data_IF_747515587905
#
_entry.id   IF_747515587905
#
_cell.length_a   1.000
_cell.length_b   1.000
_cell.length_c   1.000
_cell.angle_alpha   90.00
_cell.angle_beta   90.00
_cell.angle_gamma   90.00
#
_symmetry.space_group_name_H-M   'P 1'
#
loop_
_entity.id
_entity.type
_entity.pdbx_description
1 polymer ?
#
# COMPACT_ATOMS: atom_id res chain seq x y z
N UNK A 1 -2.38 3.64 -46.76
CA UNK A 1 -1.26 5.02 -46.10
C UNK A 1 -1.15 3.44 -44.67
N UNK A 2 -0.07 2.90 -45.25
CA UNK A 2 0.58 1.56 -44.10
C UNK A 2 0.69 2.74 -42.53
N UNK A 3 0.20 1.73 -41.71
CA UNK A 3 0.39 1.96 -40.18
C UNK A 3 1.48 1.40 -40.19
N UNK A 4 2.56 2.00 -39.97
CA UNK A 4 4.33 1.95 -39.30
C UNK A 4 3.88 1.12 -38.08
N UNK A 5 4.03 -0.26 -38.72
CA UNK A 5 5.01 -1.08 -37.43
C UNK A 5 6.03 -0.94 -36.46
N UNK A 6 5.17 -0.05 -35.30
CA UNK A 6 6.12 0.65 -34.59
C UNK A 6 6.56 -1.10 -33.76
N UNK A 7 8.14 -1.30 -33.68
CA UNK A 7 8.68 -1.99 -33.18
C UNK A 7 8.66 -2.37 -31.84
N UNK A 8 7.37 -3.28 -31.36
CA UNK A 8 7.31 -3.29 -30.21
C UNK A 8 8.23 -4.92 -29.86
N UNK A 9 8.99 -4.16 -29.44
CA UNK A 9 10.33 -5.73 -28.59
C UNK A 9 9.86 -5.24 -27.06
N UNK A 10 9.14 -5.96 -26.27
CA UNK A 10 8.99 -6.09 -24.85
C UNK A 10 9.86 -5.22 -23.79
N UNK A 11 9.32 -4.20 -23.27
CA UNK A 11 10.41 -3.99 -22.62
C UNK A 11 11.13 -4.41 -21.68
N UNK A 12 12.42 -4.30 -21.50
CA UNK A 12 13.15 -5.53 -19.96
C UNK A 12 13.15 -4.81 -18.88
N UNK A 13 12.63 -5.48 -18.03
CA UNK A 13 12.58 -5.56 -16.73
C UNK A 13 13.90 -6.54 -15.65
N UNK A 14 14.80 -5.52 -15.58
CA UNK A 14 15.75 -6.71 -14.87
C UNK A 14 15.52 -6.76 -13.69
N UNK A 15 16.17 -7.93 -12.65
CA UNK A 15 16.09 -8.21 -11.54
C UNK A 15 17.35 -7.40 -10.79
N UNK A 16 17.21 -7.53 -9.59
CA UNK A 16 18.44 -7.46 -8.51
C UNK A 16 18.55 -8.05 -7.68
N UNK A 17 19.54 -8.70 -7.36
CA UNK A 17 20.06 -9.88 -6.23
C UNK A 17 21.37 -9.19 -5.64
N UNK A 18 21.56 -8.91 -4.76
CA UNK A 18 22.53 -8.18 -3.65
C UNK A 18 23.00 -7.82 -3.88
N UNK A 19 23.11 -6.44 -4.45
CA UNK A 19 23.86 -5.80 -4.89
C UNK A 19 24.31 -5.72 -6.52
N UNK A 20 23.51 -6.87 -7.29
CA UNK A 20 23.88 -7.43 -8.83
C UNK A 20 22.79 -6.70 -9.67
N UNK A 21 22.61 -5.90 -10.43
CA UNK A 21 21.60 -6.13 -11.37
C UNK A 21 21.65 -7.22 -12.61
N UNK A 22 20.96 -7.98 -12.37
CA UNK A 22 21.02 -9.46 -13.53
C UNK A 22 19.81 -8.62 -14.87
N UNK A 23 20.64 -8.25 -16.25
CA UNK A 23 19.93 -8.35 -16.95
C UNK A 23 19.92 -9.58 -17.79
N UNK A 24 18.40 -9.84 -18.76
CA UNK A 24 18.16 -10.39 -19.93
C UNK A 24 16.82 -10.41 -20.40
N UNK A 25 16.62 -11.13 -21.20
CA UNK A 25 15.12 -10.82 -21.93
C UNK A 25 14.60 -12.62 -21.96
N UNK A 26 14.84 -13.29 -21.43
CA UNK A 26 14.75 -14.80 -20.83
C UNK A 26 12.83 -15.51 -21.07
N UNK A 27 12.35 -14.20 -20.30
CA UNK A 27 10.79 -15.20 -20.18
C UNK A 27 10.00 -13.59 -20.63
N UNK A 28 9.14 -13.93 -21.49
CA UNK A 28 8.02 -12.81 -21.84
C UNK A 28 6.82 -13.09 -20.79
N UNK A 29 6.58 -11.55 -19.89
CA UNK A 29 5.73 -11.78 -19.10
C UNK A 29 4.29 -10.57 -19.86
N UNK A 30 3.26 -10.83 -19.35
CA UNK A 30 2.35 -9.67 -19.34
C UNK A 30 1.89 -8.95 -18.70
N UNK A 31 1.70 -7.61 -18.75
CA UNK A 31 1.07 -6.78 -17.72
C UNK A 31 -0.18 -7.08 -17.47
N UNK A 32 -0.71 -7.23 -15.87
CA UNK A 32 -2.22 -7.23 -15.86
C UNK A 32 -3.54 -6.16 -16.33
N UNK A 33 -2.60 -5.16 -16.03
CA UNK A 33 -3.41 -3.92 -16.24
C UNK A 33 -3.85 -3.31 -17.95
N UNK A 34 -2.40 -3.68 -18.18
CA UNK A 34 -2.50 -2.75 -20.03
C UNK A 34 -2.37 -4.18 -20.79
N UNK A 35 -2.27 -5.18 -19.94
CA UNK A 35 -2.53 -6.47 -20.97
C UNK A 35 -1.02 -6.08 -22.09
N UNK A 36 0.11 -5.42 -21.85
CA UNK A 36 1.16 -5.10 -22.21
C UNK A 36 2.03 -6.37 -22.06
N UNK A 37 3.32 -6.77 -22.89
CA UNK A 37 4.36 -7.22 -22.97
C UNK A 37 6.04 -7.21 -22.37
N UNK A 38 6.34 -7.37 -21.51
CA UNK A 38 7.79 -7.27 -20.80
C UNK A 38 8.46 -8.64 -20.80
N UNK A 39 9.80 -8.11 -20.64
CA UNK A 39 10.81 -9.11 -20.56
C UNK A 39 11.49 -9.35 -19.50
N UNK A 40 11.82 -10.24 -18.38
CA UNK A 40 12.75 -10.97 -18.19
C UNK A 40 13.41 -11.37 -18.07
N UNK A 41 14.76 -11.65 -17.04
CA UNK A 41 15.70 -12.68 -17.19
C UNK A 41 15.43 -14.13 -16.00
N UNK A 42 15.70 -14.80 -16.76
CA UNK A 42 16.06 -15.93 -16.39
C UNK A 42 16.61 -16.30 -14.45
N UNK A 43 16.48 -16.53 -13.75
CA UNK A 43 17.57 -16.42 -12.82
C UNK A 43 16.98 -17.85 -11.77
N UNK A 44 18.51 -18.10 -11.31
CA UNK A 44 18.48 -19.69 -10.31
C UNK A 44 17.73 -19.11 -9.09
N UNK A 45 16.45 -19.76 -8.32
CA UNK A 45 16.26 -19.74 -7.30
C UNK A 45 17.02 -19.26 -5.94
N UNK A 46 18.18 -20.45 -6.18
CA UNK A 46 18.97 -21.07 -5.23
C UNK A 46 20.20 -19.08 -5.18
N UNK A 47 20.41 -18.21 -5.74
CA UNK A 47 20.52 -17.35 -6.09
C UNK A 47 20.08 -16.28 -5.27
N UNK A 48 18.47 -16.17 -5.10
CA UNK A 48 17.99 -15.41 -4.00
C UNK A 48 17.87 -16.08 -2.73
N UNK A 49 18.23 -16.99 -1.94
CA UNK A 49 17.79 -17.75 -0.98
C UNK A 49 19.68 -17.34 -0.07
N UNK A 50 19.27 -16.75 0.79
CA UNK A 50 20.24 -16.77 1.63
C UNK A 50 20.57 -17.58 2.94
N UNK A 51 21.47 -18.73 2.47
CA UNK A 51 21.37 -19.70 3.09
C UNK A 51 21.17 -19.56 4.84
N UNK A 52 20.79 -20.59 5.53
CA UNK A 52 20.86 -19.75 7.19
C UNK A 52 21.95 -20.57 7.84
N UNK A 53 22.86 -21.10 7.67
CA UNK A 53 24.67 -20.92 8.12
C UNK A 53 25.29 -19.80 7.74
N UNK A 54 24.53 -19.13 6.79
CA UNK A 54 25.70 -17.56 6.50
C UNK A 54 25.04 -16.38 7.39
N UNK A 55 26.02 -15.58 8.06
CA UNK A 55 25.26 -14.20 9.10
C UNK A 55 24.30 -13.67 8.40
N UNK A 56 23.62 -12.98 8.86
CA UNK A 56 22.82 -11.45 7.71
C UNK A 56 23.40 -10.41 7.90
N UNK A 57 23.57 -9.70 6.69
CA UNK A 57 24.46 -8.63 6.51
C UNK A 57 23.90 -7.92 7.54
N UNK A 58 22.98 -7.68 8.29
CA UNK A 58 22.45 -6.58 8.80
C UNK A 58 22.27 -6.70 10.26
N UNK A 59 23.02 -7.90 11.12
CA UNK A 59 22.17 -8.78 12.30
C UNK A 59 23.84 -7.54 12.96
N UNK A 60 24.83 -7.05 12.81
CA UNK A 60 25.73 -6.42 13.83
C UNK A 60 25.45 -4.90 12.98
N UNK A 61 24.82 -4.15 12.24
CA UNK A 61 24.81 -2.82 11.79
C UNK A 61 24.23 -2.28 12.95
N UNK A 62 24.50 -1.28 13.20
CA UNK A 62 23.70 -0.29 13.89
C UNK A 62 22.71 0.70 13.66
N UNK A 63 21.26 0.40 14.07
CA UNK A 63 20.31 1.07 13.75
C UNK A 63 20.41 2.30 13.39
N UNK A 64 21.58 3.29 13.68
CA UNK A 64 21.53 4.70 13.28
C UNK A 64 22.02 4.76 12.00
N UNK A 65 23.04 3.56 11.82
CA UNK A 65 23.71 3.34 10.14
C UNK A 65 22.65 3.40 9.19
N UNK A 66 21.97 2.29 9.58
CA UNK A 66 20.67 1.87 8.69
C UNK A 66 19.97 3.46 8.20
N UNK A 67 19.73 3.86 9.65
CA UNK A 67 18.71 5.00 9.44
C UNK A 67 19.67 6.27 8.48
N UNK A 68 21.07 6.60 8.77
CA UNK A 68 21.78 7.31 7.78
C UNK A 68 22.16 6.65 6.77
N UNK A 69 22.15 5.75 6.05
CA UNK A 69 22.14 5.05 4.40
C UNK A 69 21.08 5.22 4.05
N UNK A 70 19.56 5.26 4.83
CA UNK A 70 17.97 5.42 3.83
C UNK A 70 17.78 6.58 3.93
N UNK A 71 18.55 8.07 4.76
CA UNK A 71 18.10 8.97 4.85
C UNK A 71 19.26 9.67 3.33
N UNK A 72 20.41 9.01 2.45
CA UNK A 72 21.23 9.48 1.94
C UNK A 72 20.66 8.96 0.64
N UNK A 73 20.16 7.36 0.64
CA UNK A 73 19.39 6.94 -0.20
C UNK A 73 18.18 7.80 -0.76
N UNK A 74 16.99 8.42 -0.08
CA UNK A 74 16.10 9.40 0.15
C UNK A 74 16.67 10.14 -0.41
N UNK A 75 17.78 11.19 -0.48
CA UNK A 75 18.40 12.22 -0.79
C UNK A 75 18.83 12.36 -2.39
N UNK A 76 19.43 10.59 -2.63
CA UNK A 76 19.85 10.38 -4.17
C UNK A 76 18.18 9.93 -5.20
N UNK A 77 17.62 9.41 -4.53
CA UNK A 77 16.13 8.68 -5.18
C UNK A 77 15.64 10.39 -5.73
N UNK A 78 15.67 11.39 -5.01
CA UNK A 78 15.00 12.64 -4.78
C UNK A 78 15.79 13.29 -6.08
N UNK A 79 16.71 13.08 -6.17
CA UNK A 79 17.77 13.75 -7.60
C UNK A 79 17.36 13.73 -8.68
N UNK A 80 17.63 14.70 -9.68
CA UNK A 80 17.05 15.25 -11.01
C UNK A 80 17.89 14.14 -11.61
N UNK A 81 18.98 14.00 -10.86
CA UNK A 81 20.49 13.60 -11.92
C UNK A 81 20.34 11.56 -11.77
N UNK A 82 19.57 11.55 -10.66
CA UNK A 82 18.83 9.87 -10.74
C UNK A 82 18.40 9.59 -11.87
N UNK A 83 19.51 8.78 -13.05
CA UNK A 83 18.96 8.28 -13.85
C UNK A 83 17.95 6.83 -13.48
N UNK A 84 18.48 6.47 -12.69
CA UNK A 84 17.61 4.99 -12.45
C UNK A 84 16.02 5.42 -12.81
N UNK A 85 15.57 6.54 -11.57
CA UNK A 85 14.63 6.68 -11.14
C UNK A 85 13.46 7.51 -12.82
N UNK A 86 14.89 8.22 -13.22
CA UNK A 86 14.32 8.55 -15.10
C UNK A 86 13.69 7.73 -15.85
N UNK A 87 14.76 6.53 -15.91
CA UNK A 87 14.48 5.12 -16.94
C UNK A 87 13.46 4.58 -16.29
N UNK A 88 12.88 4.23 -14.83
CA UNK A 88 11.62 3.95 -14.35
C UNK A 88 10.40 4.48 -14.44
N UNK A 89 10.28 5.50 -14.61
CA UNK A 89 8.99 6.56 -14.92
C UNK A 89 9.03 6.36 -16.52
N UNK A 90 9.81 6.36 -17.52
CA UNK A 90 9.83 5.91 -18.67
C UNK A 90 9.36 5.03 -19.36
N UNK A 91 9.47 3.83 -18.61
CA UNK A 91 9.45 2.44 -18.90
C UNK A 91 7.91 2.15 -18.20
N UNK A 92 7.55 2.95 -16.97
CA UNK A 92 6.31 2.36 -16.08
C UNK A 92 4.88 3.23 -17.15
N UNK A 93 5.40 4.04 -17.53
CA UNK A 93 4.77 4.72 -18.84
C UNK A 93 3.94 3.78 -19.73
N UNK A 94 4.35 2.60 -20.20
CA UNK A 94 3.68 1.65 -21.15
C UNK A 94 3.19 0.79 -20.18
N UNK A 95 3.20 0.14 -19.07
CA UNK A 95 3.03 -0.84 -18.04
C UNK A 95 2.18 -0.05 -17.21
N UNK A 96 1.68 0.68 -16.32
CA UNK A 96 1.17 1.05 -15.43
C UNK A 96 0.02 2.06 -15.83
N UNK A 97 -1.40 1.67 -15.18
CA UNK A 97 -2.22 2.58 -15.28
C UNK A 97 -2.28 4.03 -15.03
N UNK A 98 -1.48 4.01 -13.93
CA UNK A 98 -1.47 5.89 -13.23
C UNK A 98 -0.63 6.59 -14.50
N UNK A 99 -1.24 7.47 -14.75
CA UNK A 99 -0.18 8.05 -15.67
C UNK A 99 1.10 8.82 -14.95
N UNK A 100 1.86 8.98 -15.94
CA UNK A 100 3.50 9.59 -15.14
C UNK A 100 3.39 10.60 -14.26
N UNK A 101 3.01 11.26 -14.66
CA UNK A 101 2.77 12.61 -13.70
C UNK A 101 2.14 12.06 -12.22
N UNK A 102 1.26 11.40 -12.02
CA UNK A 102 0.75 10.66 -10.98
C UNK A 102 2.03 9.60 -10.27
N UNK A 103 2.53 9.07 -10.92
CA UNK A 103 3.65 8.25 -10.80
C UNK A 103 4.55 9.03 -9.86
N UNK A 104 5.36 9.54 -10.93
CA UNK A 104 6.47 10.76 -9.90
C UNK A 104 5.80 11.62 -8.50
N UNK A 105 4.70 12.50 -8.63
CA UNK A 105 4.20 12.71 -7.83
C UNK A 105 4.27 11.54 -6.19
N UNK A 106 3.40 10.18 -6.58
CA UNK A 106 3.56 9.68 -5.88
C UNK A 106 4.75 9.17 -4.98
N UNK A 107 5.62 8.99 -5.91
CA UNK A 107 7.15 8.76 -5.78
C UNK A 107 7.93 9.85 -5.11
N UNK A 108 7.36 11.04 -5.24
CA UNK A 108 8.60 12.16 -4.86
C UNK A 108 7.79 12.30 -3.29
N UNK A 109 6.28 11.90 -2.74
CA UNK A 109 5.93 12.33 -1.70
C UNK A 109 5.98 10.67 -1.05
N UNK A 110 6.27 9.49 -1.22
CA UNK A 110 6.69 8.80 -0.56
C UNK A 110 8.29 8.19 -0.27
N UNK A 111 9.07 9.18 -0.37
CA UNK A 111 10.42 9.46 -0.33
C UNK A 111 10.79 9.97 0.78
N UNK A 112 9.99 10.86 1.14
CA UNK A 112 9.54 11.89 2.51
C UNK A 112 9.63 10.35 3.46
N UNK A 113 9.41 9.44 3.50
CA UNK A 113 9.24 8.64 4.19
C UNK A 113 11.08 8.39 4.89
N UNK A 114 12.11 8.14 3.95
CA UNK A 114 13.34 8.02 3.95
C UNK A 114 13.75 9.30 4.84
N UNK A 115 13.25 10.50 5.73
CA UNK A 115 13.35 11.04 7.11
C UNK A 115 13.65 10.45 8.07
N UNK A 116 14.95 11.27 8.74
CA UNK A 116 15.76 10.58 9.99
C UNK A 116 14.42 10.91 11.14
N UNK A 117 13.87 12.09 11.26
CA UNK A 117 12.64 11.67 12.35
C UNK A 117 11.44 10.59 12.04
N UNK A 118 11.44 10.52 11.11
CA UNK A 118 10.46 9.88 10.06
C UNK A 118 10.28 8.14 10.53
N UNK A 119 11.68 7.78 10.44
CA UNK A 119 12.20 6.38 10.50
C UNK A 119 12.50 5.98 12.12
N UNK A 120 13.05 7.21 13.00
CA UNK A 120 13.16 6.95 14.14
C UNK A 120 12.12 6.85 15.02
N UNK A 121 11.22 7.88 14.66
CA UNK A 121 9.49 7.50 14.96
C UNK A 121 9.20 6.49 14.43
N UNK A 122 9.04 6.06 13.53
CA UNK A 122 8.66 4.28 13.22
C UNK A 122 8.92 3.52 14.29
N UNK A 123 10.28 3.53 14.75
CA UNK A 123 11.17 2.47 15.39
C UNK A 123 10.06 2.66 16.75
N UNK A 124 10.42 4.07 17.27
CA UNK A 124 9.89 3.93 18.87
C UNK A 124 8.58 3.84 18.56
N UNK A 125 7.28 3.94 17.92
CA UNK A 125 6.30 3.45 17.98
C UNK A 125 5.99 2.03 17.92
N UNK A 126 6.83 1.30 17.01
CA UNK A 126 7.04 0.15 17.15
C UNK A 126 6.97 -1.08 17.72
N UNK A 127 8.04 -0.55 18.55
CA UNK A 127 9.09 -1.57 19.40
C UNK A 127 8.92 -0.33 20.92
N UNK A 128 8.52 -1.21 22.15
CA UNK A 128 8.87 -0.99 23.79
C UNK A 128 10.11 -0.61 23.92
N UNK A 129 11.38 -1.20 23.39
CA UNK A 129 12.79 -0.04 23.12
C UNK A 129 13.08 -0.53 22.18
N UNK A 130 14.03 0.35 21.27
CA UNK A 130 14.05 -0.32 19.94
C UNK A 130 15.37 -0.65 19.78
N UNK A 131 16.15 -0.41 20.84
CA UNK A 131 17.33 -1.04 21.13
C UNK A 131 17.60 -2.36 20.99
N UNK A 132 16.27 -3.19 21.15
CA UNK A 132 16.40 -4.35 21.05
C UNK A 132 16.56 -5.14 19.98
N UNK A 133 16.76 -3.93 18.33
CA UNK A 133 17.14 -4.64 17.48
C UNK A 133 18.84 -4.56 17.35
N UNK A 134 19.41 -3.82 18.11
CA UNK A 134 20.38 -3.22 18.73
C UNK A 134 22.05 -4.81 19.56
N UNK A 135 20.66 -4.68 20.53
CA UNK A 135 21.45 -5.39 21.82
C UNK A 135 20.45 -6.25 22.11
N UNK A 136 20.77 -6.95 23.39
CA UNK A 136 19.97 -7.81 24.31
C UNK A 136 19.58 -6.92 25.60
N UNK A 137 18.07 -7.04 25.35
CA UNK A 137 17.90 -5.74 26.78
C UNK A 137 17.32 -6.73 27.67
N UNK A 138 17.66 -6.65 29.19
CA UNK A 138 17.82 -7.07 30.36
C UNK A 138 16.29 -7.05 30.94
N UNK A 139 15.41 -8.14 30.92
CA UNK A 139 14.64 -8.12 32.03
C UNK A 139 14.02 -9.26 33.20
N UNK A 140 13.79 -8.97 34.04
CA UNK A 140 13.42 -9.12 35.22
C UNK A 140 11.94 -9.25 35.89
N UNK A 141 11.28 -10.53 36.01
CA UNK A 141 9.91 -10.71 36.25
C UNK A 141 9.53 -10.57 38.37
N UNK A 142 8.21 -10.66 38.41
CA UNK A 142 8.02 -10.27 40.10
C UNK A 142 8.69 -11.43 40.87
N UNK A 143 9.26 -12.58 40.16
CA UNK A 143 10.03 -13.76 41.37
C UNK A 143 11.60 -13.04 41.53
N UNK A 144 12.34 -12.24 40.79
CA UNK A 144 13.90 -11.84 40.81
C UNK A 144 14.23 -12.68 39.29
N UNK A 145 13.52 -13.56 38.73
CA UNK A 145 14.20 -14.59 37.53
C UNK A 145 14.92 -13.53 36.34
N UNK A 146 15.84 -13.45 36.02
CA UNK A 146 16.19 -12.59 35.10
C UNK A 146 16.49 -13.39 33.53
N UNK A 147 15.85 -12.44 32.71
CA UNK A 147 16.12 -13.24 30.98
C UNK A 147 16.21 -11.91 30.16
N UNK A 148 16.98 -11.74 29.23
CA UNK A 148 17.37 -10.82 28.13
C UNK A 148 16.23 -10.95 27.14
N UNK A 149 16.02 -9.97 25.91
CA UNK A 149 15.22 -10.42 25.02
C UNK A 149 16.12 -9.21 23.50
N UNK A 150 15.52 -10.01 22.89
CA UNK A 150 16.65 -9.00 21.30
C UNK A 150 15.54 -9.55 20.29
N UNK A 151 15.29 -8.55 19.50
CA UNK A 151 14.61 -8.37 18.19
C UNK A 151 15.03 -8.88 17.31
N UNK A 152 15.19 -10.00 16.26
CA UNK A 152 15.93 -10.35 15.21
C UNK A 152 15.07 -10.45 13.70
N UNK A 153 15.82 -9.87 12.66
CA UNK A 153 15.31 -9.56 11.25
C UNK A 153 15.55 -10.88 10.90
N UNK A 154 13.65 -11.08 9.99
CA UNK A 154 13.74 -12.76 9.46
C UNK A 154 14.11 -12.53 8.19
N UNK A 155 13.76 -14.00 7.66
CA UNK A 155 14.16 -13.95 5.95
C UNK A 155 12.21 -13.30 5.72
N UNK A 156 11.95 -12.16 4.84
CA UNK A 156 10.97 -11.67 4.24
C UNK A 156 10.89 -12.09 2.76
N UNK A 157 9.60 -12.39 2.31
CA UNK A 157 9.30 -12.42 1.05
C UNK A 157 8.41 -11.29 0.87
N UNK A 158 8.61 -9.92 0.32
CA UNK A 158 7.58 -8.97 0.42
C UNK A 158 6.97 -9.26 -1.11
N UNK A 159 5.20 -9.32 -1.36
CA UNK A 159 4.54 -9.22 -2.60
C UNK A 159 4.28 -8.09 -2.66
N UNK A 160 4.38 -7.36 -3.29
CA UNK A 160 4.35 -5.75 -3.94
C UNK A 160 3.03 -5.77 -4.73
N UNK A 161 2.82 -4.53 -3.92
CA UNK A 161 1.30 -4.41 -4.87
C UNK A 161 1.51 -3.62 -5.93
N UNK A 162 0.23 -3.69 -7.57
CA UNK A 162 0.77 -2.76 -8.52
C UNK A 162 0.30 -1.75 -8.54
N UNK A 163 -0.68 -1.02 -7.48
CA UNK A 163 -1.44 0.07 -7.43
C UNK A 163 -0.74 1.40 -7.27
N UNK A 164 0.02 0.85 -6.34
CA UNK A 164 0.79 1.82 -5.13
C UNK A 164 2.54 1.64 -5.31
N UNK A 165 3.16 2.57 -6.15
CA UNK A 165 4.24 2.55 -6.24
C UNK A 165 5.25 2.82 -5.42
N UNK A 166 4.87 3.59 -4.32
CA UNK A 166 5.22 4.14 -3.20
C UNK A 166 5.56 2.98 -1.72
N UNK A 167 4.82 1.87 -1.80
CA UNK A 167 5.13 0.98 -1.21
C UNK A 167 6.38 0.34 -1.38
N UNK A 168 6.88 0.59 -1.94
CA UNK A 168 8.13 -0.11 -2.62
C UNK A 168 9.22 0.46 -1.37
N UNK A 169 9.15 1.70 -1.39
CA UNK A 169 10.09 2.85 -0.90
C UNK A 169 10.01 2.35 1.39
N UNK A 170 8.59 2.14 1.70
CA UNK A 170 8.46 1.94 2.87
C UNK A 170 8.67 0.25 2.75
N UNK A 171 8.76 -0.54 2.06
CA UNK A 171 9.05 -1.60 2.52
C UNK A 171 10.53 -1.72 2.33
N UNK A 172 11.19 -1.26 1.50
CA UNK A 172 12.63 -0.84 1.89
C UNK A 172 13.23 -1.11 2.96
N UNK A 173 12.62 0.23 3.43
CA UNK A 173 13.08 1.33 4.56
C UNK A 173 12.47 0.32 6.13
N UNK A 174 11.42 -0.61 6.06
CA UNK A 174 10.47 -1.86 7.12
C UNK A 174 11.36 -2.78 6.87
N UNK A 175 12.00 -3.51 6.08
CA UNK A 175 12.46 -4.27 5.65
C UNK A 175 14.26 -3.93 6.47
N UNK A 176 14.95 -2.68 6.30
CA UNK A 176 16.31 -2.70 6.51
C UNK A 176 16.47 -2.35 7.81
N UNK A 177 15.07 -1.72 8.46
CA UNK A 177 15.05 -0.91 9.59
C UNK A 177 14.93 -2.53 10.97
N UNK A 178 13.84 -3.58 10.45
CA UNK A 178 14.22 -4.88 11.18
C UNK A 178 15.40 -5.66 11.08
N UNK A 179 16.40 -5.14 10.41
CA UNK A 179 17.71 -5.98 10.22
C UNK A 179 17.12 -7.17 9.09
N UNK A 180 16.22 -7.38 8.37
CA UNK A 180 15.93 -8.52 7.53
C UNK A 180 16.39 -8.85 6.65
N UNK A 181 16.77 -9.84 5.64
CA UNK A 181 16.99 -10.28 4.50
C UNK A 181 15.33 -10.11 3.61
N UNK A 182 15.69 -9.77 3.01
CA UNK A 182 14.03 -9.24 1.92
C UNK A 182 14.15 -9.91 0.41
N UNK A 183 13.28 -10.49 0.02
CA UNK A 183 13.03 -10.85 -1.58
C UNK A 183 11.66 -9.67 -1.94
N UNK A 184 12.08 -9.23 -2.79
CA UNK A 184 10.60 -7.86 -3.14
C UNK A 184 10.33 -9.24 -4.61
N UNK A 185 9.02 -9.84 -4.25
CA UNK A 185 8.22 -9.99 -5.59
C UNK A 185 7.27 -8.66 -6.38
N UNK A 186 7.98 -8.26 -7.06
CA UNK A 186 7.29 -7.73 -7.85
C UNK A 186 6.15 -7.88 -9.06
N UNK A 187 5.15 -6.82 -8.79
CA UNK A 187 3.88 -6.52 -9.58
C UNK A 187 4.07 -6.79 -11.10
N UNK A 188 2.99 -7.48 -11.71
CA UNK A 188 3.29 -6.98 -13.43
C UNK A 188 3.04 -5.62 -14.02
N UNK A 189 2.37 -5.04 -13.11
CA UNK A 189 1.72 -3.38 -13.61
C UNK A 189 3.06 -2.92 -13.25
N UNK A 190 4.16 -3.01 -11.87
CA UNK A 190 4.68 -2.16 -11.80
C UNK A 190 6.47 -3.15 -11.78
N UNK A 191 7.32 -3.48 -12.88
CA UNK A 191 8.08 -4.45 -12.63
C UNK A 191 9.28 -3.86 -12.49
N UNK A 192 9.46 -2.39 -12.00
CA UNK A 192 10.34 -1.26 -12.47
C UNK A 192 10.77 -0.77 -10.80
N UNK A 193 9.96 -0.30 -10.79
CA UNK A 193 10.40 1.28 -9.20
C UNK A 193 11.04 0.15 -8.01
N UNK A 194 11.12 -1.18 -8.03
CA UNK A 194 11.62 -1.78 -7.05
C UNK A 194 13.17 -1.83 -7.18
N UNK A 195 13.49 -2.29 -8.45
CA UNK A 195 14.41 -2.78 -9.34
C UNK A 195 15.47 -0.90 -9.16
N UNK A 196 14.81 0.11 -9.99
CA UNK A 196 15.28 1.23 -9.91
C UNK A 196 15.69 1.86 -8.34
N UNK A 197 15.06 1.63 -7.46
CA UNK A 197 15.34 1.93 -6.05
C UNK A 197 16.51 1.48 -5.51
N UNK A 198 16.71 -0.12 -5.62
CA UNK A 198 17.52 -0.78 -5.13
C UNK A 198 19.24 -0.61 -6.15
N UNK A 199 19.07 0.07 -7.51
CA UNK A 199 19.86 0.90 -8.15
C UNK A 199 20.37 1.53 -7.77
N UNK A 200 19.39 2.76 -7.36
CA UNK A 200 20.07 4.19 -6.65
C UNK A 200 20.71 3.64 -5.75
N UNK A 201 20.62 3.10 -4.66
CA UNK A 201 21.14 2.71 -3.42
C UNK A 201 22.05 1.82 -3.34
N UNK A 202 22.51 1.05 -4.62
CA UNK A 202 23.96 0.48 -5.49
C UNK A 202 24.72 1.30 -5.85
N UNK A 203 24.19 2.58 -6.53
CA UNK A 203 25.30 3.41 -7.04
C UNK A 203 26.03 4.41 -5.78
N UNK A 204 25.13 4.32 -4.57
CA UNK A 204 25.68 5.28 -3.44
C UNK A 204 26.92 4.54 -2.51
N UNK A 205 26.65 2.85 -2.10
CA UNK A 205 27.60 2.00 -2.01
C UNK A 205 27.02 0.68 -2.50
N UNK A 206 27.40 -0.11 -3.39
CA UNK A 206 26.88 -1.64 -3.93
C UNK A 206 27.21 -2.40 -3.50
N UNK A 207 28.30 -2.06 -2.04
CA UNK A 207 28.62 -3.36 -0.62
C UNK A 207 27.83 -2.88 0.67
N UNK A 208 27.41 -1.82 1.05
CA UNK A 208 26.32 -1.52 2.18
C UNK A 208 25.81 -2.68 2.32
N UNK A 209 25.42 -2.69 3.79
CA UNK A 209 24.99 -4.45 3.70
C UNK A 209 23.32 -4.18 3.95
N UNK A 210 22.69 -3.01 3.87
CA UNK A 210 21.21 -3.28 3.23
C UNK A 210 21.47 -3.63 1.70
N UNK A 211 21.77 -3.08 1.17
CA UNK A 211 22.04 -3.83 -0.27
C UNK A 211 22.13 -4.46 -0.64
N UNK A 212 23.38 -5.47 0.42
CA UNK A 212 23.40 -7.06 0.35
C UNK A 212 22.78 -7.56 1.00
N UNK A 213 21.22 -7.55 1.81
CA UNK A 213 20.13 -7.68 2.26
C UNK A 213 18.99 -8.10 1.48
N UNK A 214 19.05 -7.34 0.17
CA UNK A 214 17.60 -6.90 -0.61
C UNK A 214 17.84 -7.31 -1.54
N UNK A 215 16.77 -8.11 -2.57
CA UNK A 215 16.81 -8.92 -3.72
C UNK A 215 15.15 -8.54 -4.47
N UNK A 216 15.27 -8.43 -5.69
CA UNK A 216 13.95 -8.05 -6.43
C UNK A 216 13.97 -8.90 -7.50
N UNK A 217 12.70 -9.77 -7.62
CA UNK A 217 12.62 -10.62 -8.70
C UNK A 217 11.24 -10.43 -9.22
N UNK A 218 11.02 -10.84 -10.30
CA UNK A 218 9.24 -11.01 -10.66
C UNK A 218 9.21 -12.37 -11.06
N UNK A 219 8.00 -13.12 -10.74
CA UNK A 219 7.56 -14.45 -11.26
C UNK A 219 5.78 -14.20 -11.07
N UNK A 220 5.05 -14.68 -11.89
CA UNK A 220 3.44 -15.09 -12.09
C UNK A 220 3.46 -14.84 -10.84
N UNK A 221 1.99 -14.82 -10.29
CA UNK A 221 1.43 -14.77 -8.70
C UNK A 221 0.54 -16.68 -9.46
N UNK A 222 0.94 -17.90 -7.99
CA UNK A 222 0.49 -19.11 -9.25
C UNK A 222 1.33 -20.09 -9.79
N UNK A 223 2.83 -19.56 -10.35
CA UNK A 223 3.43 -20.48 -10.30
C UNK A 223 4.18 -20.94 -9.60
N UNK A 224 3.69 -22.49 -9.52
CA UNK A 224 3.74 -23.08 -8.25
C UNK A 224 4.97 -23.95 -8.64
N UNK A 225 5.89 -23.94 -9.15
CA UNK A 225 7.43 -24.55 -9.12
C UNK A 225 7.78 -23.19 -8.13
N UNK A 226 8.06 -21.45 -8.89
CA UNK A 226 8.73 -20.59 -8.02
C UNK A 226 7.91 -20.65 -6.25
N UNK A 227 6.78 -20.55 -6.29
CA UNK A 227 6.52 -20.51 -5.15
C UNK A 227 6.16 -21.73 -3.96
N UNK A 228 6.26 -22.59 -4.36
CA UNK A 228 6.37 -23.82 -3.63
C UNK A 228 8.35 -24.19 -3.39
N UNK A 229 8.77 -23.86 -4.19
CA UNK A 229 9.94 -23.71 -3.81
C UNK A 229 10.09 -22.79 -2.48
N UNK A 230 10.20 -21.13 -2.83
CA UNK A 230 10.12 -20.39 -1.64
C UNK A 230 9.31 -20.04 -0.79
N UNK A 231 8.19 -20.41 -1.18
CA UNK A 231 7.79 -20.15 0.24
C UNK A 231 8.00 -21.79 1.07
N UNK A 232 8.68 -21.51 1.89
CA UNK A 232 8.99 -22.70 2.64
C UNK A 232 9.80 -22.01 4.19
N UNK A 233 9.61 -22.55 4.99
CA UNK A 233 10.48 -22.09 6.20
C UNK A 233 11.88 -22.60 6.64
N UNK A 234 12.33 -23.68 5.79
CA UNK A 234 13.47 -23.67 5.30
C UNK A 234 14.49 -22.49 4.58
N UNK A 235 13.53 -21.83 3.50
CA UNK A 235 14.38 -20.49 3.84
C UNK A 235 14.04 -19.36 3.55
N UNK A 236 12.67 -18.64 3.97
CA UNK A 236 11.94 -18.25 4.52
C UNK A 236 11.25 -17.69 5.99
N UNK A 237 10.71 -17.00 6.55
CA UNK A 237 10.48 -17.08 7.79
C UNK A 237 9.14 -16.59 8.07
N UNK A 238 9.12 -15.49 6.75
CA UNK A 238 7.93 -14.48 7.08
C UNK A 238 7.41 -14.06 5.36
N UNK A 239 6.09 -13.96 4.98
CA UNK A 239 5.72 -13.31 3.60
C UNK A 239 5.20 -11.60 4.51
N UNK A 240 5.31 -11.22 3.63
CA UNK A 240 4.76 -9.61 4.03
C UNK A 240 3.89 -9.41 2.49
N UNK A 241 2.64 -9.43 2.31
CA UNK A 241 1.51 -9.50 1.55
C UNK A 241 0.92 -7.97 1.15
N UNK A 242 1.14 -7.25 0.04
CA UNK A 242 0.04 -6.48 -0.13
C UNK A 242 -0.31 -6.63 -1.44
N UNK A 243 -1.75 -6.87 -1.46
CA UNK A 243 -2.42 -7.02 -2.41
C UNK A 243 -4.16 -7.29 -2.75
N UNK A 244 -4.50 -7.58 -3.45
CA UNK A 244 -5.83 -7.41 -3.62
C UNK A 244 -6.35 -9.21 -2.84
N UNK A 245 -7.54 -9.30 -3.19
CA UNK A 245 -7.58 -10.65 -2.61
C UNK A 245 -7.52 -11.75 -3.45
N UNK A 246 -6.94 -11.99 -4.30
CA UNK A 246 -6.67 -13.16 -5.04
C UNK A 246 -5.14 -13.33 -4.77
N UNK A 247 -4.27 -12.33 -5.09
CA UNK A 247 -2.76 -12.55 -4.60
C UNK A 247 -2.75 -12.55 -3.11
N UNK A 248 -3.72 -12.43 -2.19
CA UNK A 248 -3.65 -12.94 -0.58
C UNK A 248 -4.38 -14.22 -0.57
N UNK A 249 -5.10 -14.83 -1.31
CA UNK A 249 -5.58 -16.32 -1.27
C UNK A 249 -4.65 -17.18 -1.87
N UNK A 250 -4.12 -16.35 -3.31
CA UNK A 250 -2.71 -17.28 -3.63
C UNK A 250 -1.80 -17.50 -2.21
N UNK A 251 -1.29 -17.00 -2.29
CA UNK A 251 -0.32 -16.78 -1.02
C UNK A 251 -0.32 -17.72 0.40
N UNK A 252 -1.92 -17.88 1.07
CA UNK A 252 -2.53 -18.38 1.87
C UNK A 252 -2.50 -19.83 1.63
N UNK A 253 -2.46 -20.38 0.71
CA UNK A 253 -2.27 -21.72 0.57
C UNK A 253 -1.09 -22.41 1.00
N UNK A 254 0.33 -21.35 0.80
CA UNK A 254 1.50 -21.74 1.40
C UNK A 254 2.11 -22.09 3.10
N UNK A 255 0.48 -21.25 3.87
CA UNK A 255 0.77 -20.88 4.98
C UNK A 255 0.52 -22.54 5.63
N UNK A 256 1.85 -22.20 6.60
CA UNK A 256 2.08 -23.61 7.68
C UNK A 256 3.00 -23.46 8.77
N UNK A 257 3.43 -24.54 9.42
CA UNK A 257 4.54 -24.59 10.80
C UNK A 257 5.68 -23.68 10.23
N UNK A 258 5.88 -22.89 11.03
CA UNK A 258 7.30 -22.18 10.69
C UNK A 258 7.03 -20.95 9.50
N UNK A 259 6.30 -20.75 8.86
CA UNK A 259 5.76 -19.77 7.98
C UNK A 259 4.33 -18.91 7.96
N UNK A 260 5.10 -17.49 8.12
CA UNK A 260 3.85 -16.68 8.68
C UNK A 260 3.52 -15.71 7.72
N UNK A 261 2.67 -15.40 7.92
CA UNK A 261 1.46 -14.07 7.16
C UNK A 261 1.66 -12.87 7.93
N UNK A 262 2.06 -11.90 7.09
CA UNK A 262 1.69 -10.52 7.58
C UNK A 262 0.72 -9.57 6.19
N UNK A 263 0.04 -9.76 6.35
CA UNK A 263 -0.69 -8.95 5.15
C UNK A 263 -1.41 -7.89 5.17
N UNK A 264 -1.52 -6.90 4.27
CA UNK A 264 -2.22 -6.26 4.45
C UNK A 264 -3.47 -6.08 3.52
N UNK A 265 -4.63 -6.80 3.51
CA UNK A 265 -5.68 -7.02 2.75
C UNK A 265 -6.11 -5.91 2.07
N UNK A 266 -6.96 -6.09 1.24
CA UNK A 266 -7.87 -5.36 0.16
C UNK A 266 -9.07 -4.77 1.43
N UNK A 267 -9.11 -4.31 1.41
CA UNK A 267 -9.98 -2.85 2.55
C UNK A 267 -10.83 -1.70 1.43
N UNK A 268 -12.12 -1.53 2.13
CA UNK A 268 -12.62 -0.68 1.85
C UNK A 268 -12.66 0.58 2.74
N UNK A 269 -12.41 2.37 2.46
CA UNK A 269 -12.43 3.17 3.12
C UNK A 269 -13.51 4.08 2.79
N UNK A 270 -14.19 4.58 3.64
CA UNK A 270 -15.98 5.39 3.45
C UNK A 270 -15.72 6.71 3.96
N UNK A 271 -16.89 7.10 4.43
CA UNK A 271 -17.16 8.55 4.59
C UNK A 271 -18.44 8.73 5.51
N UNK A 272 -18.73 9.39 6.49
CA UNK A 272 -19.64 9.97 7.19
C UNK A 272 -19.69 11.12 7.63
N UNK A 273 -20.67 12.03 6.70
CA UNK A 273 -20.85 13.29 6.75
C UNK A 273 -22.21 13.46 7.44
N UNK A 274 -22.26 14.55 8.28
CA UNK A 274 -23.16 14.51 9.53
C UNK A 274 -24.29 15.83 8.70
N UNK A 275 -25.30 15.88 9.02
CA UNK A 275 -26.60 16.69 9.07
C UNK A 275 -25.55 18.55 8.87
N UNK A 276 -25.19 18.58 9.67
CA UNK A 276 -24.38 19.80 9.34
C UNK A 276 -23.77 20.07 8.58
N UNK A 277 -23.26 19.61 7.38
CA UNK A 277 -22.79 19.71 5.67
C UNK A 277 -23.69 20.60 5.31
N UNK A 278 -25.49 20.67 5.63
CA UNK A 278 -26.55 21.27 5.28
C UNK A 278 -26.96 22.80 5.61
N UNK A 279 -25.53 23.14 6.92
CA UNK A 279 -26.26 24.47 7.16
C UNK A 279 -26.26 25.66 6.63
N UNK A 280 -25.70 25.51 5.63
CA UNK A 280 -25.42 26.52 4.78
C UNK A 280 -24.79 25.96 3.02
N UNK A 281 -24.95 26.97 1.81
CA UNK A 281 -24.31 26.55 0.50
C UNK A 281 -22.61 25.94 0.28
N UNK A 282 -21.88 26.67 1.86
CA UNK A 282 -20.64 27.02 1.83
C UNK A 282 -20.06 25.66 2.54
N UNK A 283 -20.96 25.13 3.61
CA UNK A 283 -20.88 23.70 4.39
C UNK A 283 -21.16 22.55 3.38
N UNK A 284 -21.92 22.55 2.47
CA UNK A 284 -22.15 21.94 1.47
C UNK A 284 -20.92 21.45 0.30
N UNK A 285 -20.20 22.80 -0.11
CA UNK A 285 -19.30 23.00 -0.90
C UNK A 285 -18.23 22.57 -0.31
N UNK A 286 -18.08 22.91 1.06
CA UNK A 286 -16.50 22.36 1.79
C UNK A 286 -16.59 21.31 2.32
N UNK A 287 -17.77 19.80 2.47
CA UNK A 287 -17.78 18.69 2.83
C UNK A 287 -17.87 17.89 1.61
N UNK A 288 -18.00 18.73 0.53
CA UNK A 288 -18.17 17.83 -0.92
C UNK A 288 -16.73 17.93 -1.45
N UNK A 289 -16.03 19.37 -1.24
CA UNK A 289 -14.31 19.62 -1.99
C UNK A 289 -13.55 18.52 -0.64
N UNK A 290 -14.15 18.22 0.59
CA UNK A 290 -12.78 17.42 1.32
C UNK A 290 -13.49 16.34 0.84
N UNK A 291 -14.56 15.38 0.99
CA UNK A 291 -14.94 14.20 0.22
C UNK A 291 -14.69 14.18 -0.72
N UNK A 292 -14.36 14.48 -1.74
CA UNK A 292 -13.55 14.29 -3.18
C UNK A 292 -12.03 14.05 -3.16
N UNK A 293 -11.39 14.73 -2.04
CA UNK A 293 -10.22 14.81 -1.60
C UNK A 293 -9.81 12.93 -1.71
N UNK A 294 -10.99 12.67 -0.43
CA UNK A 294 -10.55 11.27 -0.06
C UNK A 294 -10.85 10.21 -1.24
N UNK A 295 -11.77 10.53 -1.90
CA UNK A 295 -12.32 9.64 -2.77
C UNK A 295 -11.23 9.38 -3.88
N UNK A 296 -10.51 10.61 -4.48
CA UNK A 296 -9.66 11.26 -5.48
C UNK A 296 -8.39 10.73 -5.66
N UNK A 297 -8.13 9.73 -3.92
CA UNK A 297 -6.77 9.40 -3.82
C UNK A 297 -5.91 8.64 -4.53
N UNK A 298 -4.85 9.34 -5.06
CA UNK A 298 -4.26 8.24 -6.56
C UNK A 298 -5.14 7.89 -7.54
N UNK A 299 -6.23 8.35 -8.59
CA UNK A 299 -7.08 8.38 -8.63
C UNK A 299 -8.03 6.90 -8.37
N UNK A 300 -8.62 7.11 -7.00
CA UNK A 300 -9.13 6.12 -6.56
C UNK A 300 -8.32 4.35 -6.51
N UNK A 301 -7.51 4.75 -6.72
CA UNK A 301 -6.82 3.23 -6.47
C UNK A 301 -6.14 2.81 -5.51
N UNK A 302 -6.41 3.81 -4.03
CA UNK A 302 -5.61 3.66 -2.61
C UNK A 302 -6.65 2.93 -1.92
N UNK A 303 -6.21 1.87 -1.49
CA UNK A 303 -7.06 1.41 -0.31
C UNK A 303 -7.68 2.88 0.83
N UNK A 304 -7.05 3.54 1.07
CA UNK A 304 -8.04 4.24 1.50
C UNK A 304 -8.34 5.70 1.30
N UNK A 305 -8.92 5.46 -0.26
CA UNK A 305 -9.69 6.23 -0.93
C UNK A 305 -10.87 5.99 -0.53
N UNK A 306 -11.64 6.99 -0.45
CA UNK A 306 -13.24 6.76 0.06
C UNK A 306 -14.60 6.60 -1.05
N UNK A 307 -15.03 5.14 -0.71
CA UNK A 307 -16.16 4.29 -2.17
C UNK A 307 -17.22 4.61 -1.67
N UNK A 308 -17.34 4.74 -0.24
CA UNK A 308 -19.22 5.07 0.08
C UNK A 308 -19.16 6.12 0.91
N UNK A 309 -19.81 7.29 0.41
CA UNK A 309 -20.62 8.53 1.30
C UNK A 309 -21.54 8.34 1.97
N UNK A 310 -21.50 8.01 3.57
CA UNK A 310 -22.94 7.85 3.78
C UNK A 310 -23.15 9.33 4.47
N UNK A 311 -24.19 9.59 4.19
CA UNK A 311 -24.69 11.53 4.28
C UNK A 311 -26.23 11.48 5.09
N UNK A 312 -25.93 11.94 6.32
CA UNK A 312 -27.20 12.04 7.18
C UNK A 312 -27.69 13.38 6.46
N UNK A 313 -28.91 12.84 5.99
CA UNK A 313 -30.16 14.19 5.27
C UNK A 313 -31.40 13.77 4.79
N UNK A 314 -32.11 14.60 4.07
CA UNK A 314 -33.13 14.23 3.17
C UNK A 314 -32.57 14.34 2.02
N UNK A 315 -33.51 13.07 0.87
CA UNK A 315 -32.88 13.07 -0.44
C UNK A 315 -32.61 14.39 -0.65
N UNK A 316 -32.93 15.45 -0.96
CA UNK A 316 -32.96 16.52 -2.06
C UNK A 316 -32.16 16.94 -1.17
N UNK A 317 -31.44 17.33 -0.23
CA UNK A 317 -30.42 17.99 0.70
C UNK A 317 -28.89 16.92 0.10
N UNK A 318 -29.32 15.31 0.36
CA UNK A 318 -27.90 14.50 -0.24
C UNK A 318 -28.17 14.52 -2.01
N UNK A 319 -28.95 14.92 -2.42
CA UNK A 319 -28.69 15.45 -4.00
C UNK A 319 -28.05 16.49 -4.12
N UNK A 320 -28.02 17.39 -3.65
CA UNK A 320 -27.22 18.43 -3.56
C UNK A 320 -26.06 18.40 -3.28
N UNK A 321 -25.49 17.47 -2.11
CA UNK A 321 -24.61 17.06 -1.90
C UNK A 321 -23.68 16.41 -3.27
N UNK A 322 -24.73 15.72 -3.64
CA UNK A 322 -23.84 14.57 -4.89
C UNK A 322 -23.70 14.96 -5.67
N UNK A 323 -24.33 16.68 -6.28
CA UNK A 323 -24.21 17.36 -7.15
C UNK A 323 -22.47 17.84 -7.02
N UNK A 324 -22.67 18.50 -5.97
CA UNK A 324 -21.42 19.10 -5.26
C UNK A 324 -19.57 18.21 -5.60
N UNK A 325 -20.40 16.93 -4.96
CA UNK A 325 -19.15 16.11 -4.94
C UNK A 325 -18.57 15.63 -6.52
N UNK A 326 -19.62 15.40 -7.32
CA UNK A 326 -19.85 15.06 -8.64
C UNK A 326 -18.65 16.16 -9.52
N UNK A 327 -19.13 17.44 -9.12
CA UNK A 327 -18.44 18.50 -9.61
C UNK A 327 -16.91 18.65 -9.19
N UNK A 328 -16.63 18.16 -7.61
CA UNK A 328 -15.11 18.31 -7.50
C UNK A 328 -14.43 17.55 -8.18
N UNK A 329 -14.80 16.15 -7.89
CA UNK A 329 -14.84 14.86 -8.72
C UNK A 329 -13.97 15.17 -10.38
N UNK A 330 -14.75 16.20 -11.11
CA UNK A 330 -14.59 16.23 -12.34
C UNK A 330 -13.48 17.23 -12.21
N UNK A 331 -13.30 18.13 -11.42
CA UNK A 331 -12.73 19.14 -11.69
C UNK A 331 -11.16 18.33 -11.08
N UNK A 332 -11.08 17.72 -10.20
CA UNK A 332 -9.95 16.62 -9.77
C UNK A 332 -8.89 15.82 -10.97
N UNK A 333 -10.17 15.09 -11.69
CA UNK A 333 -9.79 14.31 -12.98
C UNK A 333 -9.32 14.96 -14.10
N UNK A 334 -9.92 15.98 -14.35
CA UNK A 334 -9.59 16.94 -15.67
C UNK A 334 -8.12 17.34 -15.35
N UNK A 335 -7.39 17.34 -13.83
CA UNK A 335 -6.85 18.13 -13.48
C UNK A 335 -5.20 17.32 -13.25
N UNK A 336 -5.82 15.32 -13.11
CA UNK A 336 -5.40 14.62 -12.91
C UNK A 336 -4.45 13.76 -15.06
N UNK A 337 -5.38 14.59 -15.75
CA UNK A 337 -5.47 14.23 -17.21
C UNK A 337 -5.67 12.49 -17.34
N UNK A 338 -6.18 11.96 -16.47
CA UNK A 338 -6.44 10.56 -16.45
C UNK A 338 -7.87 10.18 -16.84
N UNK A 339 -8.05 9.84 -18.26
CA UNK A 339 -9.12 9.92 -18.75
C UNK A 339 -9.36 8.11 -19.22
N UNK A 340 -9.01 7.26 -18.16
CA UNK A 340 -9.56 5.78 -18.47
C UNK A 340 -11.16 5.63 -18.33
N UNK A 341 -11.68 4.73 -19.65
CA UNK A 341 -12.88 4.51 -19.63
C UNK A 341 -13.24 3.43 -18.47
N UNK A 342 -14.72 3.82 -17.97
CA UNK A 342 -14.79 2.95 -17.09
C UNK A 342 -14.69 0.96 -17.64
N UNK A 343 -14.15 -0.33 -16.50
CA UNK A 343 -14.62 -1.55 -16.92
C UNK A 343 -16.22 -1.84 -17.90
N UNK A 344 -16.23 -2.74 -18.67
CA UNK A 344 -17.57 -2.63 -19.52
C UNK A 344 -18.79 -2.94 -18.50
N UNK A 345 -18.89 -4.07 -17.06
CA UNK A 345 -19.30 -4.12 -16.30
C UNK A 345 -20.00 -3.11 -15.51
N UNK A 346 -18.88 -2.47 -15.26
CA UNK A 346 -19.48 -1.10 -14.18
C UNK A 346 -20.18 -0.17 -14.53
N UNK A 347 -19.71 -0.22 -15.98
CA UNK A 347 -20.27 0.71 -17.32
C UNK A 347 -21.76 0.74 -17.25
N UNK A 348 -22.08 -0.83 -17.91
CA UNK A 348 -23.43 -1.32 -17.75
C UNK A 348 -24.26 -1.35 -16.20
N UNK A 349 -23.62 -1.88 -15.44
CA UNK A 349 -24.37 -1.51 -14.29
C UNK A 349 -24.49 0.41 -14.12
N UNK A 350 -23.55 1.03 -14.09
CA UNK A 350 -24.03 2.46 -14.23
C UNK A 350 -25.46 3.02 -15.22
N UNK A 351 -25.18 2.72 -16.09
CA UNK A 351 -26.26 2.50 -17.54
C UNK A 351 -27.45 2.03 -17.10
N UNK A 352 -27.24 1.21 -16.35
CA UNK A 352 -29.03 0.93 -15.69
C UNK A 352 -29.54 1.06 -14.75
N UNK A 353 -28.48 1.78 -13.78
CA UNK A 353 -29.22 2.39 -12.88
C UNK A 353 -29.44 4.13 -13.00
N UNK A 354 -28.71 4.61 -14.11
CA UNK A 354 -29.67 5.97 -14.93
C UNK A 354 -30.60 5.63 -15.32
N UNK A 355 -31.07 4.26 -15.99
CA UNK A 355 -32.75 3.93 -16.08
C UNK A 355 -33.84 3.23 -15.32
N UNK A 356 -32.75 3.79 -13.85
CA UNK A 356 -33.86 3.57 -12.69
C UNK A 356 -33.66 4.66 -11.94
N UNK A 357 -34.52 5.43 -12.44
CA UNK A 357 -34.47 7.01 -11.77
C UNK A 357 -35.41 7.30 -10.39
N UNK A 358 -36.32 6.11 -10.10
CA UNK A 358 -37.38 6.30 -8.99
C UNK A 358 -36.04 5.62 -7.41
N UNK A 359 -34.93 4.98 -7.88
CA UNK A 359 -34.13 3.95 -6.79
C UNK A 359 -32.59 5.09 -6.55
N UNK A 360 -32.24 5.65 -7.48
CA UNK A 360 -30.93 5.65 -7.82
C UNK A 360 -30.94 7.52 -8.58
N UNK A 361 -29.82 8.44 -7.95
CA UNK A 361 -30.03 9.52 -8.73
C UNK A 361 -28.18 9.49 -9.11
N UNK A 362 -28.16 9.37 -10.26
CA UNK A 362 -26.84 9.39 -11.19
C UNK A 362 -26.15 11.08 -10.93
N UNK A 363 -24.90 10.92 -11.14
CA UNK A 363 -24.44 12.52 -11.72
C UNK A 363 -23.55 12.29 -12.34
N UNK A 364 -23.18 12.61 -13.46
CA UNK A 364 -22.38 12.33 -14.25
C UNK A 364 -22.62 10.99 -15.56
N UNK A 365 -21.59 10.70 -16.28
CA UNK A 365 -21.81 10.08 -17.51
C UNK A 365 -20.72 8.61 -17.09
N UNK A 366 -21.23 7.37 -17.64
CA UNK A 366 -20.28 6.64 -18.03
C UNK A 366 -18.79 6.65 -19.04
N UNK A 367 -18.01 7.57 -18.60
CA UNK A 367 -16.84 8.08 -19.41
C UNK A 367 -15.64 8.33 -19.10
N UNK A 368 -15.19 7.56 -17.60
CA UNK A 368 -14.45 7.85 -16.83
C UNK A 368 -14.14 9.23 -16.31
N UNK A 369 -14.14 10.17 -16.61
CA UNK A 369 -14.80 11.65 -15.75
C UNK A 369 -14.67 11.65 -14.24
N UNK A 370 -15.86 10.98 -13.67
CA UNK A 370 -16.45 10.67 -12.49
C UNK A 370 -17.75 10.29 -12.59
N UNK A 371 -18.47 9.93 -11.91
CA UNK A 371 -19.37 9.33 -11.77
C UNK A 371 -19.48 9.00 -9.89
N UNK A 372 -20.89 10.16 -9.65
CA UNK A 372 -21.42 10.01 -8.07
C UNK A 372 -23.23 9.33 -8.51
N UNK A 373 -23.07 8.59 -7.66
CA UNK A 373 -24.85 7.15 -7.92
C UNK A 373 -25.32 7.89 -6.26
N UNK A 374 -25.90 8.02 -6.68
CA UNK A 374 -26.90 8.28 -4.55
C UNK A 374 -27.82 7.39 -4.99
N UNK A 375 -28.01 6.77 -3.74
CA UNK A 375 -28.80 5.55 -3.60
C UNK A 375 -29.35 5.59 -1.83
N UNK A 376 -30.49 4.79 -1.68
CA UNK A 376 -30.68 4.34 -0.24
C UNK A 376 -29.77 3.76 0.70
N UNK A 377 -29.27 2.43 -0.21
CA UNK A 377 -28.31 1.79 0.08
C UNK A 377 -27.00 1.45 -0.78
N UNK A 378 -25.72 0.91 -0.42
CA UNK A 378 -24.82 1.09 -0.64
C UNK A 378 -25.03 -0.45 -2.40
N UNK A 379 -24.65 0.41 -3.65
CA UNK A 379 -24.25 -0.46 -4.66
C UNK A 379 -23.94 -1.56 -4.56
N UNK A 380 -24.01 -2.49 -5.09
CA UNK A 380 -23.69 -4.26 -5.33
C UNK A 380 -22.10 -4.53 -5.81
N UNK A 381 -21.75 -3.18 -6.36
CA UNK A 381 -20.47 -3.47 -6.60
C UNK A 381 -19.07 -2.52 -6.59
N UNK A 382 -18.39 -2.76 -6.49
CA UNK A 382 -17.22 -1.99 -5.57
C UNK A 382 -16.84 -0.54 -6.62
N UNK A 383 -17.04 0.31 -6.32
CA UNK A 383 -16.72 1.77 -6.56
C UNK A 383 -15.57 2.32 -6.98
N UNK A 384 -14.96 1.82 -8.71
CA UNK A 384 -13.43 2.39 -8.71
C UNK A 384 -13.74 3.33 -10.10
N UNK A 385 -12.40 4.11 -9.97
CA UNK A 385 -12.10 4.41 -11.19
C UNK A 385 -12.70 6.16 -11.36
N UNK A 386 -12.80 6.91 -10.08
CA UNK A 386 -13.47 7.92 -9.83
C UNK A 386 -15.14 7.83 -9.38
N UNK A 387 -15.12 6.35 -8.93
CA UNK A 387 -16.71 6.36 -9.16
C UNK A 387 -17.15 6.34 -7.54
N UNK A 388 -17.78 7.14 -6.95
CA UNK A 388 -18.43 7.49 -5.39
C UNK A 388 -19.66 6.94 -5.49
N UNK A 389 -20.31 6.32 -4.42
CA UNK A 389 -21.66 5.77 -3.42
C UNK A 389 -21.72 6.64 -2.80
N UNK A 390 -22.73 7.94 -3.13
CA UNK A 390 -23.21 8.81 -1.75
C UNK A 390 -24.52 7.81 -1.61
N UNK A 391 -24.46 7.04 -0.31
CA UNK A 391 -25.80 6.79 0.56
C UNK A 391 -26.75 7.29 1.87
N UNK A 392 -28.07 7.53 1.48
CA UNK A 392 -28.59 8.18 2.47
C UNK A 392 -28.64 7.66 3.67
N UNK A 393 -28.83 8.38 4.79
CA UNK A 393 -28.59 7.78 6.24
C UNK A 393 -29.90 8.64 6.49
N UNK A 394 -30.80 7.95 7.31
CA UNK A 394 -31.38 8.94 8.45
C UNK A 394 -30.59 9.04 9.46
N UNK A 395 -29.61 8.73 9.88
CA UNK A 395 -28.53 9.01 11.09
C UNK A 395 -27.24 8.44 10.53
N UNK A 396 -26.36 8.89 11.16
CA UNK A 396 -24.73 8.11 10.92
C UNK A 396 -24.79 6.95 11.88
N UNK A 397 -26.00 6.97 12.71
CA UNK A 397 -26.24 5.23 13.67
C UNK A 397 -26.46 4.34 12.37
N UNK A 398 -27.18 4.42 11.61
CA UNK A 398 -27.63 3.72 10.10
C UNK A 398 -26.29 3.31 9.43
N UNK A 399 -25.29 4.29 9.26
CA UNK A 399 -23.76 3.79 8.85
C UNK A 399 -22.87 2.43 9.69
N UNK A 400 -23.59 2.81 10.80
CA UNK A 400 -22.99 1.38 11.63
C UNK A 400 -22.92 0.17 11.16
N UNK A 401 -23.87 -0.43 10.10
CA UNK A 401 -24.01 -1.57 10.13
C UNK A 401 -23.27 -2.13 8.73
N UNK A 402 -22.65 -1.26 8.39
CA UNK A 402 -22.11 -1.34 6.94
C UNK A 402 -20.32 -1.47 7.51
N UNK A 403 -19.83 -0.73 8.39
CA UNK A 403 -18.59 -1.01 9.02
C UNK A 403 -18.24 -2.19 9.64
N UNK A 404 -17.04 -2.95 9.04
CA UNK A 404 -16.32 -4.57 9.70
C UNK A 404 -14.89 -4.08 9.11
N UNK A 405 -14.31 -5.41 9.54
CA UNK A 405 -13.22 -5.75 9.53
C UNK A 405 -12.58 -5.26 8.07
N UNK A 406 -13.09 -5.02 7.10
CA UNK A 406 -12.39 -4.92 5.81
C UNK A 406 -12.38 -3.31 5.70
N UNK A 407 -13.31 -2.36 6.80
CA UNK A 407 -13.15 -1.17 6.59
C UNK A 407 -11.93 -0.33 7.72
N UNK A 408 -10.97 0.09 6.20
CA UNK A 408 -9.70 0.60 6.49
C UNK A 408 -9.71 2.13 7.27
N UNK A 409 -10.72 3.42 6.01
CA UNK A 409 -10.42 4.41 6.98
C UNK A 409 -11.70 4.68 6.82
N UNK A 410 -12.13 5.96 7.27
CA UNK A 410 -13.37 6.69 8.01
C UNK A 410 -13.39 8.07 7.73
N UNK A 411 -13.35 8.56 6.52
CA UNK A 411 -13.43 10.31 7.09
C UNK A 411 -14.71 10.55 7.25
N UNK A 412 -14.31 11.64 8.55
CA UNK A 412 -15.65 12.14 9.28
C UNK A 412 -15.47 13.62 9.59
N UNK A 413 -16.74 14.02 9.01
CA UNK A 413 -17.52 15.43 8.54
C UNK A 413 -18.80 15.51 9.54
N UNK A 414 -19.18 16.73 10.62
CA UNK A 414 -17.89 17.14 10.82
C UNK A 414 -17.24 16.38 12.13
N UNK A 415 -15.91 16.86 12.20
CA UNK A 415 -14.67 15.59 13.23
C UNK A 415 -15.53 15.93 14.71
N UNK A 416 -15.64 16.77 15.27
CA UNK A 416 -16.22 16.81 17.07
C UNK A 416 -17.24 15.87 17.12
N UNK A 417 -17.77 15.24 16.22
CA UNK A 417 -19.02 14.44 16.43
C UNK A 417 -18.42 12.83 16.75
N UNK A 418 -16.87 12.47 16.01
CA UNK A 418 -16.00 11.78 16.03
C UNK A 418 -16.00 10.81 17.73
N UNK A 419 -15.93 11.86 18.42
CA UNK A 419 -16.20 11.20 19.97
C UNK A 419 -17.18 10.62 20.40
N UNK A 420 -18.03 10.04 19.51
CA UNK A 420 -19.63 10.06 19.85
C UNK A 420 -19.81 8.54 18.52
N UNK A 421 -18.50 8.36 18.05
CA UNK A 421 -18.43 7.20 17.06
C UNK A 421 -17.39 6.32 17.33
N UNK A 422 -16.21 6.69 17.74
CA UNK A 422 -14.94 6.29 17.19
C UNK A 422 -14.52 4.71 17.95
N UNK A 423 -15.07 4.54 19.27
CA UNK A 423 -15.39 3.94 20.13
C UNK A 423 -16.25 2.27 19.16
N UNK A 424 -17.30 2.86 18.57
CA UNK A 424 -18.17 2.10 18.12
C UNK A 424 -17.58 1.47 17.18
N UNK A 425 -17.26 2.20 15.96
CA UNK A 425 -16.43 2.37 14.58
C UNK A 425 -15.01 1.23 14.80
N UNK A 426 -14.46 1.36 15.55
CA UNK A 426 -13.26 0.64 16.22
C UNK A 426 -13.56 -0.73 17.03
N UNK A 427 -15.11 -0.66 17.18
CA UNK A 427 -15.54 -2.16 17.89
C UNK A 427 -16.24 -3.10 16.32
N UNK A 428 -16.45 -2.20 15.41
CA UNK A 428 -17.05 -2.61 14.17
C UNK A 428 -15.97 -3.05 13.57
N UNK A 429 -15.05 -3.00 13.52
CA UNK A 429 -13.56 -2.92 12.84
C UNK A 429 -12.83 -2.17 12.06
N UNK A 430 -13.03 -0.85 12.33
CA UNK A 430 -12.61 0.37 11.61
C UNK A 430 -11.28 0.07 12.23
N UNK A 431 -10.39 0.57 10.99
CA UNK A 431 -9.03 0.58 11.36
C UNK A 431 -8.28 1.90 11.57
N UNK A 432 -9.20 3.19 10.86
CA UNK A 432 -8.57 4.45 11.29
C UNK A 432 -9.79 5.51 10.94
N UNK A 433 -9.89 6.15 11.91
CA UNK A 433 -10.41 7.56 12.11
C UNK A 433 -10.12 8.39 11.59
N UNK A 434 -10.49 9.48 11.20
CA UNK A 434 -9.45 10.89 10.57
C UNK A 434 -10.72 11.69 9.77
N UNK A 435 -10.22 13.10 10.39
CA UNK A 435 -11.09 13.74 8.99
C UNK A 435 -11.50 14.21 7.59
N UNK A 436 -12.47 14.31 7.46
CA UNK A 436 -12.90 13.88 5.72
C UNK A 436 -11.45 14.55 4.95
N UNK A 437 -11.32 14.83 4.27
CA UNK A 437 -10.72 15.12 3.33
C UNK A 437 -8.93 14.88 3.48
N UNK A 438 -8.76 14.11 4.86
CA UNK A 438 -7.83 13.02 5.13
C UNK A 438 -7.41 12.13 5.62
N UNK A 439 -7.58 11.27 4.11
CA UNK A 439 -7.42 10.06 4.36
C UNK A 439 -6.42 9.57 3.68
N UNK A 440 -5.61 10.69 2.82
CA UNK A 440 -3.69 10.44 2.19
C UNK A 440 -3.11 10.82 3.47
N UNK A 441 -3.69 11.27 4.65
CA UNK A 441 -2.32 12.02 5.71
C UNK A 441 -2.69 10.43 6.27
N UNK A 442 -1.41 10.99 6.90
CA UNK A 442 -1.05 8.96 8.06
C UNK A 442 -0.29 9.96 9.32
N UNK A 443 -0.51 9.77 10.46
CA UNK A 443 0.36 10.55 11.43
C UNK A 443 1.47 8.71 11.75
N UNK A 444 2.52 9.67 11.55
CA UNK A 444 4.26 8.29 11.04
C UNK A 444 4.22 7.78 12.68
N UNK A 445 4.59 5.84 12.27
CA UNK A 445 4.71 5.52 13.38
C UNK A 445 2.92 4.66 13.94
N UNK A 446 1.97 5.65 13.34
CA UNK A 446 0.69 4.91 14.09
C UNK A 446 0.51 3.54 13.65
N UNK A 447 -0.25 2.88 14.18
CA UNK A 447 -0.93 1.37 13.83
C UNK A 447 -1.67 1.41 12.28
N UNK A 448 -1.04 0.36 11.44
CA UNK A 448 -1.85 -0.01 10.24
C UNK A 448 -2.20 -0.61 9.42
N UNK A 449 -3.21 -1.10 9.08
CA UNK A 449 -4.43 -2.28 9.53
C UNK A 449 -3.88 -2.99 10.21
N UNK A 450 -4.65 -2.34 11.35
CA UNK A 450 -4.62 -2.53 12.24
C UNK A 450 -3.81 -3.28 13.50
N UNK A 451 -2.54 -2.90 12.83
CA UNK A 451 -1.14 -3.78 13.58
C UNK A 451 0.01 -2.43 13.38
N UNK A 452 0.77 -2.92 14.53
CA UNK A 452 2.21 -1.96 14.36
C UNK A 452 3.27 -3.37 13.39
N UNK A 453 3.58 -2.88 12.14
CA UNK A 453 4.01 -3.82 11.37
C UNK A 453 5.20 -4.19 11.72
N UNK A 454 6.31 -3.34 12.03
CA UNK A 454 7.52 -3.49 12.20
C UNK A 454 7.62 -4.60 13.65
N UNK A 455 6.89 -4.67 14.49
CA UNK A 455 6.42 -5.50 15.75
C UNK A 455 6.27 -6.84 14.98
N UNK A 456 5.16 -6.65 14.06
CA UNK A 456 5.00 -7.92 13.27
C UNK A 456 5.86 -8.82 12.40
N UNK A 457 7.19 -7.85 11.95
CA UNK A 457 8.13 -8.45 10.90
C UNK A 457 9.19 -9.12 11.81
N UNK A 458 9.93 -8.51 12.91
CA UNK A 458 10.74 -9.54 13.58
C UNK A 458 10.08 -11.02 14.51
N UNK A 459 11.67 -11.50 14.69
CA UNK A 459 11.53 -12.49 15.91
C UNK A 459 12.02 -11.91 17.48
N UNK A 460 10.83 -12.22 18.11
CA UNK A 460 11.54 -11.66 19.51
C UNK A 460 12.26 -13.19 19.87
N UNK A 461 13.34 -13.32 20.46
CA UNK A 461 14.36 -14.53 21.12
C UNK A 461 14.55 -13.99 22.91
N UNK A 462 14.23 -14.81 23.54
CA UNK A 462 14.33 -14.73 24.79
C UNK A 462 15.72 -15.74 25.20
N UNK A 463 16.56 -15.44 26.30
CA UNK A 463 17.59 -15.68 26.46
C UNK A 463 17.46 -15.87 28.35
N UNK A 464 17.20 -17.29 28.88
CA UNK A 464 16.97 -17.02 30.09
C UNK A 464 18.00 -17.34 31.06
N UNK A 465 18.77 -16.46 32.23
CA UNK A 465 19.55 -17.36 33.06
C UNK A 465 19.34 -18.88 33.65
N UNK A 466 20.23 -19.28 33.81
CA UNK A 466 19.60 -20.33 34.59
C UNK A 466 19.82 -20.02 36.04
N UNK A 467 18.73 -20.79 36.85
CA UNK A 467 18.89 -20.43 38.59
C UNK A 467 20.16 -21.43 38.77
N UNK A 468 20.95 -20.95 39.17
CA UNK A 468 22.37 -22.05 40.29
C UNK A 468 21.50 -22.82 41.05
N UNK A 469 21.48 -24.22 40.71
CA UNK A 469 20.97 -24.77 42.14
C UNK A 469 22.11 -24.93 42.50
N UNK A 470 21.77 -24.63 44.07
CA UNK A 470 23.16 -24.70 45.01
C UNK A 470 22.94 -26.64 45.57
#
# INVERSE_FOLDING_TARGET
MSVAEQNNSPVSAPFFVRGKVVEGSDSIQRSRDLGVDFATPKINLDDVIHPRTEVPPLINVPTSEIIDFLVEAGDYIRSPDNKYMQECFDRMASTHILPREVVEAVMAHAVHYLNKDILQRELEQNFPDPKALDEWIPKQDFTGRKSFVRAYGPRLIHVLPGNSPGVAIKSIAQGALVKSINLFKMSSADPFTMVALLRSMAEIDPNHPIVKSMSAIYWRGGDDFTENTLYRPQYFDKLVAWGGGDAINNVIKYLGPGFQLVSFDPKTSISMVGREAFESDETIELAADLASADVMMLNQEACAASRYQFVEGTREQVDRFSQALHRRIAERAAASGDIRPLEPGMRDEIEAMILMDDDYTVFGEADGKGVVIHSEEPVDFHPINKTANVVRVGSLDDAMKYVNVATQTVGFYPYDRVADYRDRLASGGAQRVTHLGEAGGTTVGNPWDAMYPLHRFVHWIAHEDGVERS
#
